data_IF_251531724505
#
_entry.id   IF_251531724505
#
_cell.length_a   1.000
_cell.length_b   1.000
_cell.length_c   1.000
_cell.angle_alpha   90.00
_cell.angle_beta   90.00
_cell.angle_gamma   90.00
#
_symmetry.space_group_name_H-M   'P 1'
#
loop_
_entity.id
_entity.type
_entity.pdbx_description
1 polymer ?
#
# COMPACT_ATOMS: atom_id res chain seq x y z
N UNK A 1 10.60 -17.68 16.50
CA UNK A 1 10.65 -17.40 14.81
C UNK A 1 9.19 -16.82 14.72
N UNK A 2 8.66 -17.14 15.29
CA UNK A 2 6.69 -17.25 14.65
C UNK A 2 6.44 -16.49 15.35
N UNK A 3 6.56 -16.66 16.79
CA UNK A 3 5.62 -15.58 18.04
C UNK A 3 6.20 -13.58 17.45
N UNK A 4 7.70 -13.85 17.32
CA UNK A 4 7.75 -12.65 17.47
C UNK A 4 7.68 -11.99 16.21
N UNK A 5 7.46 -12.66 15.01
CA UNK A 5 7.51 -12.15 13.29
C UNK A 5 5.59 -11.63 13.78
N UNK A 6 4.52 -12.55 14.43
CA UNK A 6 3.57 -11.58 15.11
C UNK A 6 3.57 -10.73 15.61
N UNK A 7 4.06 -10.46 16.52
CA UNK A 7 4.19 -9.43 17.54
C UNK A 7 4.92 -7.84 16.39
N UNK A 8 5.34 -7.96 15.85
CA UNK A 8 6.17 -7.20 15.05
C UNK A 8 5.05 -6.97 13.84
N UNK A 9 4.43 -7.55 13.32
CA UNK A 9 2.97 -7.82 12.32
C UNK A 9 1.66 -6.69 13.23
N UNK A 10 1.65 -7.29 14.41
CA UNK A 10 0.40 -6.46 15.72
C UNK A 10 1.05 -5.01 15.33
N UNK A 11 2.70 -4.87 15.82
CA UNK A 11 3.10 -3.78 16.16
C UNK A 11 2.79 -2.98 15.24
N UNK A 12 3.87 -3.23 14.10
CA UNK A 12 3.41 -2.30 12.45
C UNK A 12 2.09 -1.92 12.30
N UNK A 13 0.59 -3.02 12.30
CA UNK A 13 -0.21 -2.60 12.25
C UNK A 13 -0.72 -1.38 13.03
N UNK A 14 -0.90 -1.31 14.55
CA UNK A 14 -1.05 -0.60 15.78
C UNK A 14 -0.36 1.07 15.51
N UNK A 15 0.74 0.56 14.74
CA UNK A 15 1.61 2.09 14.66
C UNK A 15 0.90 2.64 13.18
N UNK A 16 0.59 1.55 12.21
CA UNK A 16 -0.19 2.28 11.06
C UNK A 16 -1.19 2.95 11.52
N UNK A 17 -2.00 2.55 12.04
CA UNK A 17 -3.11 2.83 12.69
C UNK A 17 -3.44 4.13 13.35
N UNK A 18 -2.58 3.98 14.48
CA UNK A 18 -1.86 5.37 14.80
C UNK A 18 -1.69 7.12 14.03
N UNK A 19 -1.28 6.42 12.72
CA UNK A 19 -0.87 7.52 12.06
C UNK A 19 -1.74 8.92 11.80
N UNK A 20 -2.87 8.10 11.47
CA UNK A 20 -4.07 9.30 11.07
C UNK A 20 -4.44 10.10 11.88
N UNK A 21 -3.51 9.82 13.32
CA UNK A 21 -3.89 10.93 13.54
C UNK A 21 -5.59 11.41 14.52
N UNK A 22 -6.36 10.20 13.87
CA UNK A 22 -7.48 10.18 14.02
C UNK A 22 -8.25 8.88 15.19
N UNK A 23 -7.46 8.22 15.48
CA UNK A 23 -7.81 7.60 16.71
C UNK A 23 -7.24 7.90 18.35
N UNK A 24 -8.48 7.72 18.89
CA UNK A 24 -8.75 8.40 20.62
C UNK A 24 -7.70 7.06 20.91
N UNK A 25 -6.86 7.32 22.15
CA UNK A 25 -6.19 6.24 23.32
C UNK A 25 -7.22 5.07 23.34
N UNK A 26 -8.09 5.15 23.35
CA UNK A 26 -8.88 4.26 23.47
C UNK A 26 -9.58 3.44 22.54
N UNK A 27 -9.08 3.75 21.27
CA UNK A 27 -9.25 3.12 19.61
C UNK A 27 -8.28 2.51 19.95
N UNK A 28 -7.21 2.90 20.28
CA UNK A 28 -5.65 2.35 19.60
C UNK A 28 -5.40 1.26 21.07
N UNK A 29 -5.44 1.20 22.07
CA UNK A 29 -5.46 0.48 23.19
C UNK A 29 -6.91 -1.02 22.81
N UNK A 30 -8.15 -0.64 22.46
CA UNK A 30 -8.57 -1.35 21.76
C UNK A 30 -8.30 -2.66 20.84
N UNK A 31 -7.43 -2.34 19.84
CA UNK A 31 -7.18 -2.08 18.85
C UNK A 31 -6.23 -3.01 19.25
N UNK A 32 -4.86 -2.79 20.51
CA UNK A 32 -3.96 -3.27 20.45
C UNK A 32 -4.62 -4.47 21.32
N UNK A 33 -5.25 -4.69 22.08
CA UNK A 33 -5.99 -5.72 22.38
C UNK A 33 -6.49 -6.79 22.02
N UNK A 34 -7.25 -6.35 20.83
CA UNK A 34 -7.67 -7.37 19.38
C UNK A 34 -6.98 -8.01 18.76
N UNK A 35 -5.42 -7.10 18.92
CA UNK A 35 -4.65 -7.43 17.69
C UNK A 35 -3.78 -8.78 18.29
N UNK A 36 -3.67 -8.75 20.05
CA UNK A 36 -3.06 -9.86 20.61
C UNK A 36 -4.11 -10.70 21.15
N UNK A 37 -5.45 -10.45 21.08
CA UNK A 37 -6.51 -12.12 20.37
C UNK A 37 -6.20 -12.35 19.69
N UNK A 38 -6.09 -12.00 19.02
CA UNK A 38 -6.15 -12.54 17.44
C UNK A 38 -4.86 -13.52 16.70
N UNK A 39 -3.80 -13.44 17.62
CA UNK A 39 -2.82 -13.92 17.70
C UNK A 39 -2.73 -15.37 18.54
N UNK A 40 -4.03 -15.62 19.15
CA UNK A 40 -3.82 -16.95 19.80
C UNK A 40 -2.70 -17.04 21.39
N UNK A 41 -2.57 -15.78 21.96
CA UNK A 41 -1.70 -15.72 22.71
C UNK A 41 0.18 -15.58 22.79
N UNK A 42 0.47 -15.26 21.05
CA UNK A 42 1.75 -15.10 20.43
C UNK A 42 2.12 -14.01 21.49
N UNK A 43 1.06 -13.51 22.03
CA UNK A 43 1.74 -11.46 22.42
C UNK A 43 0.94 -11.27 23.08
N UNK A 44 0.90 -10.20 24.14
CA UNK A 44 0.04 -9.31 24.86
C UNK A 44 -0.24 -7.74 24.24
N UNK A 45 -1.16 -7.57 25.02
CA UNK A 45 -1.75 -6.19 24.64
C UNK A 45 -0.48 -5.28 24.88
N UNK A 46 0.10 -5.11 25.75
CA UNK A 46 1.41 -4.52 26.50
C UNK A 46 2.43 -4.66 25.46
N UNK A 47 2.41 -5.85 25.04
CA UNK A 47 3.76 -6.23 24.15
C UNK A 47 3.73 -5.70 22.72
N UNK A 48 2.55 -5.35 22.23
CA UNK A 48 2.11 -4.74 21.25
C UNK A 48 2.00 -3.38 21.43
N UNK A 49 1.65 -2.62 22.38
CA UNK A 49 1.94 -1.68 22.41
C UNK A 49 3.78 -1.04 22.46
N UNK A 50 4.69 -1.88 23.46
CA UNK A 50 5.71 -1.56 23.43
C UNK A 50 6.92 -1.45 21.95
N UNK A 51 6.19 -2.82 21.20
CA UNK A 51 6.85 -3.33 20.01
C UNK A 51 6.82 -1.96 19.20
N UNK A 52 5.17 -1.13 18.99
CA UNK A 52 4.45 -0.64 18.22
C UNK A 52 5.70 0.88 18.34
N UNK A 53 5.85 1.39 19.69
CA UNK A 53 6.71 2.69 19.91
C UNK A 53 7.90 2.17 19.27
N UNK A 54 9.07 0.98 19.67
CA UNK A 54 10.04 0.57 19.09
C UNK A 54 10.15 0.86 17.40
N UNK A 55 9.04 0.10 17.05
CA UNK A 55 9.13 0.51 16.04
C UNK A 55 9.01 1.88 15.38
N UNK A 56 8.06 2.78 15.97
CA UNK A 56 8.59 4.09 15.50
C UNK A 56 9.60 4.72 15.94
N UNK A 57 10.42 4.52 16.89
CA UNK A 57 11.52 5.02 17.37
C UNK A 57 12.66 4.60 16.21
N UNK A 58 12.50 3.39 15.74
CA UNK A 58 13.02 3.20 14.66
C UNK A 58 13.49 4.10 13.67
N UNK A 59 11.93 3.53 13.33
CA UNK A 59 11.79 4.55 11.88
C UNK A 59 12.15 6.46 12.05
N UNK A 60 12.49 6.56 13.17
CA UNK A 60 12.48 7.70 13.74
C UNK A 60 11.35 8.75 13.28
N UNK A 61 10.36 8.30 13.98
CA UNK A 61 8.76 8.78 13.50
C UNK A 61 8.44 9.10 12.14
N UNK A 62 9.21 8.53 11.17
CA UNK A 62 9.03 8.88 9.66
C UNK A 62 8.29 8.19 8.86
N UNK A 63 6.76 8.35 9.68
CA UNK A 63 6.04 6.78 9.08
C UNK A 63 4.93 7.71 7.95
N UNK A 64 4.97 9.06 7.75
CA UNK A 64 4.25 9.45 6.97
C UNK A 64 4.40 9.29 5.22
N UNK A 65 5.23 8.41 5.08
CA UNK A 65 5.72 8.55 3.74
C UNK A 65 4.82 7.77 2.57
N UNK A 66 4.53 8.44 1.10
CA UNK A 66 3.62 7.97 0.31
C UNK A 66 3.87 6.52 0.09
N UNK A 67 2.58 5.72 0.16
CA UNK A 67 2.38 4.42 -0.25
C UNK A 67 1.83 4.52 -1.62
N UNK A 68 1.86 3.05 -2.25
CA UNK A 68 1.66 2.96 -3.35
C UNK A 68 0.18 3.35 -3.93
N UNK A 69 -0.47 3.06 -2.68
CA UNK A 69 -2.08 3.31 -2.79
C UNK A 69 -2.20 5.01 -3.07
N UNK A 70 -1.22 5.71 -2.26
CA UNK A 70 -1.25 7.24 -1.81
C UNK A 70 -1.01 7.73 -3.52
N UNK A 71 -0.09 6.92 -4.21
CA UNK A 71 0.45 7.68 -5.72
C UNK A 71 -0.78 6.70 -6.77
N UNK A 72 -1.32 6.21 -6.57
CA UNK A 72 -2.51 5.31 -7.26
C UNK A 72 -3.74 6.44 -7.48
N UNK A 73 -4.26 6.24 -6.26
CA UNK A 73 -5.08 8.01 -5.95
C UNK A 73 -4.91 9.16 -6.40
N UNK A 74 -3.42 9.75 -6.92
CA UNK A 74 -2.83 10.62 -7.32
C UNK A 74 -3.16 10.53 -8.99
N UNK A 75 -2.41 9.28 -9.38
CA UNK A 75 -2.44 9.06 -10.72
C UNK A 75 -3.84 8.99 -11.41
N UNK A 76 -4.56 8.15 -10.96
CA UNK A 76 -6.13 8.18 -11.73
C UNK A 76 -6.93 9.33 -11.68
N UNK A 77 -7.08 10.10 -10.53
CA UNK A 77 -7.38 11.52 -10.94
C UNK A 77 -6.88 12.21 -11.85
N UNK A 78 -5.56 11.80 -12.25
CA UNK A 78 -5.20 12.64 -13.41
C UNK A 78 -5.35 12.11 -15.06
N UNK A 79 -5.63 10.66 -14.75
CA UNK A 79 -5.54 9.51 -15.90
C UNK A 79 -6.85 9.46 -16.46
N UNK A 80 -8.23 9.80 -15.17
CA UNK A 80 -9.38 9.12 -15.37
C UNK A 80 -9.60 7.69 -15.08
N UNK A 81 -10.76 7.48 -14.63
CA UNK A 81 -11.07 5.99 -13.80
C UNK A 81 -12.33 5.91 -13.64
N UNK A 82 -13.00 4.47 -13.43
CA UNK A 82 -14.28 4.23 -13.21
C UNK A 82 -13.80 3.24 -11.90
N UNK A 83 -15.16 2.88 -11.25
CA UNK A 83 -15.23 2.31 -10.18
C UNK A 83 -14.49 0.84 -10.25
N UNK A 84 -14.68 -0.07 -11.55
CA UNK A 84 -13.73 -1.67 -12.05
C UNK A 84 -12.17 -1.08 -12.10
N UNK A 85 -11.70 -0.23 -13.04
CA UNK A 85 -10.53 0.04 -13.27
C UNK A 85 -9.59 0.53 -11.88
N UNK A 86 -10.78 1.46 -10.67
CA UNK A 86 -10.01 1.57 -9.42
C UNK A 86 -9.83 0.24 -9.33
N UNK A 87 -11.01 -0.50 -8.43
CA UNK A 87 -10.73 -1.88 -8.07
C UNK A 87 -9.97 -2.86 -8.34
N UNK A 88 -9.84 -2.59 -9.66
CA UNK A 88 -8.54 -3.58 -10.79
C UNK A 88 -7.15 -2.98 -10.01
N UNK A 89 -7.01 -1.91 -10.06
CA UNK A 89 -5.78 -1.39 -10.24
C UNK A 89 -5.75 -1.24 -8.40
N UNK A 90 -6.37 -1.19 -7.38
CA UNK A 90 -6.54 -1.16 -5.88
C UNK A 90 -5.86 -2.80 -5.80
N UNK A 91 -6.60 -4.00 -6.26
CA UNK A 91 -5.91 -5.01 -6.20
C UNK A 91 -4.79 -5.06 -6.57
N UNK A 92 -4.33 -5.17 -7.54
CA UNK A 92 -3.04 -5.08 -8.17
C UNK A 92 -1.99 -4.67 -6.96
N UNK A 93 -1.94 -3.42 -6.28
CA UNK A 93 -1.10 -2.84 -5.76
C UNK A 93 -1.01 -3.40 -4.27
N UNK A 94 -2.40 -4.27 -3.94
CA UNK A 94 -2.87 -5.07 -2.84
C UNK A 94 -1.82 -6.30 -2.72
N UNK A 95 -1.90 -6.82 -4.08
CA UNK A 95 -0.64 -7.97 -4.40
C UNK A 95 0.70 -7.79 -4.15
N UNK A 96 0.97 -6.88 -4.55
CA UNK A 96 2.25 -6.61 -4.86
C UNK A 96 2.69 -5.79 -3.31
N UNK A 97 1.83 -5.75 -2.31
CA UNK A 97 2.15 -5.48 -0.85
C UNK A 97 2.65 -6.93 -0.05
N UNK A 98 2.15 -7.83 -0.73
CA UNK A 98 2.25 -9.20 -0.01
C UNK A 98 3.40 -9.98 -0.36
N UNK A 99 3.80 -9.49 -1.54
CA UNK A 99 4.54 -10.27 -2.15
C UNK A 99 6.14 -9.44 -1.90
N UNK A 100 7.08 -10.63 -1.55
CA UNK A 100 8.55 -9.92 -1.24
C UNK A 100 9.37 -9.12 -2.30
N UNK A 101 9.07 -10.24 -3.69
CA UNK A 101 9.60 -9.72 -5.15
C UNK A 101 9.48 -8.19 -5.10
N UNK A 102 7.93 -7.46 -5.26
CA UNK A 102 8.18 -6.01 -4.87
C UNK A 102 8.47 -5.15 -4.44
N UNK A 103 9.46 -5.83 -2.92
CA UNK A 103 10.48 -4.80 -2.14
C UNK A 103 11.48 -3.41 -2.96
N UNK A 104 11.63 -4.34 -3.83
CA UNK A 104 12.42 -3.67 -4.91
C UNK A 104 12.30 -2.54 -5.61
N UNK A 105 10.74 -2.28 -5.97
CA UNK A 105 10.40 -1.65 -6.53
C UNK A 105 10.12 -0.36 -5.83
N UNK A 106 10.11 0.78 -6.12
CA UNK A 106 9.39 2.37 -5.78
C UNK A 106 7.64 2.06 -6.12
N UNK A 107 7.14 2.64 -4.69
CA UNK A 107 5.80 2.38 -4.62
C UNK A 107 5.23 3.76 -5.85
N UNK A 108 5.82 4.61 -6.25
CA UNK A 108 5.29 5.11 -7.43
C UNK A 108 5.68 4.48 -8.88
N UNK A 109 6.18 3.69 -8.84
CA UNK A 109 6.52 2.17 -9.77
C UNK A 109 5.57 1.67 -9.82
N UNK A 110 5.51 1.13 -8.60
CA UNK A 110 4.00 -0.27 -8.80
C UNK A 110 2.75 0.83 -8.61
N UNK A 111 2.06 1.88 -8.68
CA UNK A 111 1.16 2.41 -8.46
C UNK A 111 0.88 2.61 -10.09
N UNK A 112 2.18 3.38 -10.60
CA UNK A 112 2.52 3.70 -12.32
C UNK A 112 2.00 2.14 -13.10
N UNK A 113 2.30 1.10 -12.75
CA UNK A 113 1.81 -0.53 -13.26
C UNK A 113 0.88 -0.67 -13.35
N UNK A 114 0.33 -0.83 -12.25
CA UNK A 114 -1.10 -1.06 -11.60
C UNK A 114 -1.92 0.13 -12.40
N UNK A 115 -1.67 1.26 -12.34
CA UNK A 115 -3.06 1.96 -13.34
C UNK A 115 -2.99 1.71 -15.03
N UNK A 116 -1.55 1.33 -15.37
CA UNK A 116 -1.13 0.99 -16.49
C UNK A 116 -1.88 -0.49 -16.97
N UNK A 117 -1.98 -1.11 -16.16
CA UNK A 117 -2.71 -2.20 -16.25
C UNK A 117 -3.99 -2.56 -15.74
N UNK A 118 -4.60 -1.72 -15.37
CA UNK A 118 -5.91 -2.07 -14.96
C UNK A 118 -6.53 -1.28 -16.75
N UNK A 119 -6.17 -0.68 -16.94
CA UNK A 119 -6.50 -0.01 -18.13
C UNK A 119 -6.68 -0.78 -19.15
N UNK A 120 -5.61 -1.98 -18.87
CA UNK A 120 -5.15 -2.58 -20.77
C UNK A 120 -6.35 -3.84 -20.84
N UNK A 121 -6.76 -3.76 -19.32
CA UNK A 121 -8.08 -5.07 -19.64
C UNK A 121 -9.53 -4.77 -20.41
N UNK A 122 -9.57 -3.51 -20.81
CA UNK A 122 -10.80 -3.25 -21.38
C UNK A 122 -11.29 -4.29 -22.39
N UNK A 123 -10.80 -5.32 -22.77
CA UNK A 123 -11.34 -6.40 -23.29
C UNK A 123 -11.79 -6.98 -22.30
N UNK A 124 -11.81 -7.32 -21.38
CA UNK A 124 -12.28 -7.95 -19.89
C UNK A 124 -13.50 -6.83 -19.24
N UNK A 125 -13.65 -6.37 -19.86
CA UNK A 125 -15.16 -5.56 -18.97
C UNK A 125 -14.72 -4.46 -18.00
N UNK A 126 -13.71 -4.46 -17.90
CA UNK A 126 -13.05 -3.36 -17.27
C UNK A 126 -13.25 -1.44 -18.15
N UNK A 127 -14.44 -1.00 -17.60
CA UNK A 127 -14.57 0.02 -18.09
C UNK A 127 -13.45 1.02 -17.68
N UNK A 128 -13.00 2.47 -18.58
CA UNK A 128 -11.95 3.46 -18.15
C UNK A 128 -12.51 4.69 -18.63
N UNK A 129 -12.78 5.64 -17.94
CA UNK A 129 -13.10 7.09 -18.14
C UNK A 129 -11.92 7.54 -19.75
N UNK A 130 -12.28 8.20 -20.90
CA UNK A 130 -11.39 8.35 -21.62
C UNK A 130 -10.97 9.51 -21.69
N UNK A 131 -9.80 9.65 -21.61
CA UNK A 131 -8.30 10.70 -21.15
C UNK A 131 -7.75 11.25 -22.01
N UNK A 132 -7.53 11.87 -22.92
CA UNK A 132 -6.59 12.28 -23.99
C UNK A 132 -5.21 12.52 -23.16
N UNK A 133 -4.27 11.66 -23.79
CA UNK A 133 -2.86 11.48 -23.35
C UNK A 133 -2.57 11.23 -22.16
N UNK A 134 -3.18 10.21 -21.74
CA UNK A 134 -2.85 9.60 -20.57
C UNK A 134 -1.85 9.32 -19.89
N UNK A 135 -1.04 8.71 -20.97
CA UNK A 135 0.26 8.48 -20.80
C UNK A 135 1.11 8.74 -19.96
N UNK A 136 1.08 10.21 -21.50
CA UNK A 136 2.04 11.15 -20.67
C UNK A 136 1.72 11.89 -19.95
N UNK A 137 0.48 12.10 -19.19
CA UNK A 137 -0.32 12.94 -18.09
C UNK A 137 -0.03 11.89 -17.02
N UNK A 138 0.43 10.50 -16.76
CA UNK A 138 0.88 9.75 -16.11
C UNK A 138 2.12 10.05 -15.47
N UNK A 139 3.07 9.62 -16.47
CA UNK A 139 4.22 9.64 -16.58
C UNK A 139 4.96 11.13 -15.92
N UNK A 140 4.24 12.10 -16.46
CA UNK A 140 4.61 13.30 -15.66
C UNK A 140 4.59 13.56 -14.63
N UNK A 141 3.10 13.02 -14.00
CA UNK A 141 2.75 12.81 -12.56
C UNK A 141 3.91 11.50 -11.89
N UNK A 142 3.96 10.79 -12.51
CA UNK A 142 4.68 9.11 -11.60
C UNK A 142 5.91 9.96 -11.04
N UNK A 143 7.04 10.21 -12.15
CA UNK A 143 8.36 10.86 -12.38
C UNK A 143 9.03 9.08 -12.54
N UNK A 144 8.56 8.61 -12.77
CA UNK A 144 9.72 6.75 -12.89
C UNK A 144 9.45 6.88 -14.44
N UNK A 145 10.37 6.34 -14.30
CA UNK A 145 11.84 6.37 -15.96
C UNK A 145 10.91 5.10 -16.85
N UNK A 146 10.46 5.24 -17.79
CA UNK A 146 9.40 4.51 -18.73
C UNK A 146 10.10 3.31 -19.39
N UNK A 147 11.52 3.22 -19.55
CA UNK A 147 12.46 2.34 -19.90
C UNK A 147 13.35 1.43 -19.25
N UNK A 148 13.12 1.79 -17.64
CA UNK A 148 14.55 0.98 -16.82
C UNK A 148 13.72 0.71 -15.59
N UNK A 149 12.24 1.49 -15.29
CA UNK A 149 11.59 0.95 -13.69
C UNK A 149 9.80 0.68 -14.43
N UNK A 150 9.26 1.29 -14.67
CA UNK A 150 8.13 0.63 -15.11
C UNK A 150 7.87 -0.61 -15.87
N UNK A 151 8.68 -0.78 -16.80
CA UNK A 151 8.29 -2.17 -17.71
C UNK A 151 8.72 -3.58 -16.65
N UNK A 152 9.70 -3.64 -15.79
CA UNK A 152 9.80 -4.80 -14.86
C UNK A 152 9.18 -5.01 -14.01
N UNK A 153 8.71 -3.88 -13.47
CA UNK A 153 7.36 -3.53 -12.52
C UNK A 153 6.19 -4.38 -13.04
N UNK A 154 5.39 -3.90 -14.06
CA UNK A 154 4.34 -4.20 -14.93
C UNK A 154 4.40 -5.90 -15.50
N UNK A 155 5.32 -6.22 -16.03
CA UNK A 155 5.69 -7.20 -16.13
C UNK A 155 6.00 -8.44 -14.70
N UNK A 156 6.13 -8.16 -14.23
CA UNK A 156 6.09 -9.13 -12.34
C UNK A 156 4.69 -9.03 -12.12
N UNK A 157 3.83 -7.81 -12.26
CA UNK A 157 2.40 -7.53 -11.87
C UNK A 157 1.27 -8.49 -12.96
N UNK A 158 1.59 -9.21 -14.24
CA UNK A 158 0.99 -9.04 -15.25
C UNK A 158 0.75 -10.37 -14.82
#
# INVERSE_FOLDING_TARGET
>A
PSAELQLYGCACTLAAAGLDGRGSTELVAELASWLAFVTDGACTADQVHEAAHEVQCTLGFKLHQPTAYTFLRRYLRRTGWTEESFSLANYLIELAAIDSSFMEYRPQAIAAAAAVLSRQYLSQGVSVQHVPSWRAKLLRCARVDLRQELPPCAASMA
#
